data_IF_590986169676
#
_entry.id   IF_590986169676
#
_cell.length_a   1.000
_cell.length_b   1.000
_cell.length_c   1.000
_cell.angle_alpha   90.00
_cell.angle_beta   90.00
_cell.angle_gamma   90.00
#
_symmetry.space_group_name_H-M   'P 1'
#
loop_
_entity.id
_entity.type
_entity.pdbx_description
1 polymer ?
#
# COMPACT_ATOMS: atom_id res chain seq x y z
N UNK A 1 -31.21 -45.91 -25.44
CA UNK A 1 -30.87 -44.19 -26.09
C UNK A 1 -30.62 -43.83 -25.02
N UNK A 2 -31.17 -43.84 -23.66
CA UNK A 2 -31.08 -43.30 -22.03
C UNK A 2 -29.89 -43.86 -21.35
N UNK A 3 -29.01 -44.61 -21.76
CA UNK A 3 -27.47 -44.91 -21.51
C UNK A 3 -26.77 -43.69 -22.16
N UNK A 4 -26.79 -43.40 -22.92
CA UNK A 4 -25.65 -42.10 -23.80
C UNK A 4 -25.72 -40.70 -23.49
N UNK A 5 -27.38 -40.28 -23.09
CA UNK A 5 -27.92 -39.33 -22.74
C UNK A 5 -27.28 -38.95 -21.50
N UNK A 6 -27.34 -40.06 -20.26
CA UNK A 6 -26.82 -39.74 -18.98
C UNK A 6 -25.25 -39.55 -19.53
N UNK A 7 -24.03 -40.37 -19.62
CA UNK A 7 -23.43 -40.12 -20.29
C UNK A 7 -23.14 -38.67 -20.75
N UNK A 8 -23.75 -38.16 -21.24
CA UNK A 8 -23.08 -36.75 -21.98
C UNK A 8 -23.62 -35.78 -21.06
N UNK A 9 -24.76 -35.97 -20.07
CA UNK A 9 -24.90 -34.99 -19.21
C UNK A 9 -23.40 -35.20 -17.86
N UNK A 10 -23.60 -36.52 -17.69
CA UNK A 10 -21.93 -36.18 -17.03
C UNK A 10 -20.30 -36.06 -17.23
N UNK A 11 -20.50 -35.81 -18.31
CA UNK A 11 -19.15 -35.18 -19.26
C UNK A 11 -19.32 -33.65 -18.77
N UNK A 12 -20.54 -33.18 -18.93
CA UNK A 12 -21.26 -31.64 -19.31
C UNK A 12 -21.01 -31.20 -18.05
N UNK A 13 -21.08 -31.55 -16.65
CA UNK A 13 -21.59 -31.14 -15.33
C UNK A 13 -19.47 -31.82 -14.83
N UNK A 14 -18.90 -32.52 -15.42
CA UNK A 14 -17.10 -32.37 -15.10
C UNK A 14 -16.54 -31.15 -15.83
N UNK A 15 -17.07 -30.75 -16.84
CA UNK A 15 -16.45 -30.19 -17.89
C UNK A 15 -16.93 -28.20 -17.30
N UNK A 16 -17.92 -28.35 -16.84
CA UNK A 16 -18.91 -26.65 -15.84
C UNK A 16 -17.88 -26.79 -14.40
N UNK A 17 -17.56 -27.77 -14.00
CA UNK A 17 -17.02 -28.13 -12.10
C UNK A 17 -15.55 -27.38 -13.10
N UNK A 18 -14.71 -28.15 -14.18
CA UNK A 18 -13.53 -27.75 -14.01
C UNK A 18 -12.94 -26.37 -14.23
N UNK A 19 -14.14 -26.02 -14.71
CA UNK A 19 -14.13 -23.89 -15.29
C UNK A 19 -14.18 -23.13 -13.89
N UNK A 20 -15.01 -23.58 -13.10
CA UNK A 20 -15.21 -22.65 -12.00
C UNK A 20 -13.98 -22.92 -10.63
N UNK A 21 -12.98 -23.84 -11.13
CA UNK A 21 -11.86 -23.92 -10.27
C UNK A 21 -10.77 -22.88 -10.67
N UNK A 22 -10.88 -22.60 -11.66
CA UNK A 22 -9.95 -21.93 -12.07
C UNK A 22 -9.96 -20.31 -12.05
N UNK A 23 -10.95 -19.64 -11.29
CA UNK A 23 -11.62 -18.50 -10.91
C UNK A 23 -10.94 -17.67 -9.86
N UNK A 24 -10.08 -18.42 -9.11
CA UNK A 24 -9.51 -17.45 -7.89
C UNK A 24 -7.84 -17.93 -8.42
N UNK A 25 -7.58 -16.59 -9.24
CA UNK A 25 -5.59 -16.39 -9.26
C UNK A 25 -6.12 -15.30 -8.10
N UNK A 26 -5.70 -15.44 -6.92
CA UNK A 26 -5.32 -14.41 -5.78
C UNK A 26 -3.94 -13.33 -6.64
N UNK A 27 -5.36 -12.27 -6.47
CA UNK A 27 -3.74 -11.35 -7.50
C UNK A 27 -2.96 -10.95 -6.78
N UNK A 28 -1.51 -10.84 -7.70
CA UNK A 28 -0.01 -10.37 -6.96
C UNK A 28 -0.28 -9.39 -6.19
N UNK A 29 0.05 -9.02 -5.34
CA UNK A 29 0.25 -8.02 -4.49
C UNK A 29 0.89 -7.03 -5.50
N UNK A 30 0.37 -6.18 -6.30
CA UNK A 30 1.10 -4.81 -7.05
C UNK A 30 2.78 -4.70 -5.99
N UNK A 31 2.25 -4.64 -4.67
CA UNK A 31 3.92 -4.22 -3.89
C UNK A 31 4.57 -5.50 -3.66
N UNK A 32 4.53 -6.33 -4.19
CA UNK A 32 5.32 -7.44 -3.74
C UNK A 32 6.92 -7.23 -3.69
N UNK A 33 7.34 -6.35 -4.39
CA UNK A 33 8.61 -5.93 -3.53
C UNK A 33 9.05 -5.32 -2.55
N UNK A 34 8.14 -5.26 -2.49
CA UNK A 34 8.72 -3.96 -0.85
C UNK A 34 8.65 -4.75 -0.15
N UNK A 35 9.48 -5.17 1.25
CA UNK A 35 10.21 -6.87 2.47
C UNK A 35 8.48 -6.13 2.85
N UNK A 36 8.41 -7.37 3.77
CA UNK A 36 7.42 -7.39 4.87
C UNK A 36 8.06 -7.07 6.36
N UNK A 37 7.11 -6.05 6.54
CA UNK A 37 7.73 -4.94 7.85
C UNK A 37 6.37 -5.30 9.02
N UNK A 38 6.16 -5.63 9.89
CA UNK A 38 5.35 -5.79 10.90
C UNK A 38 5.13 -3.93 11.42
N UNK A 39 3.61 -3.78 11.18
CA UNK A 39 3.57 -2.67 11.02
C UNK A 39 2.74 -2.48 12.29
N UNK A 40 2.46 -1.73 13.48
CA UNK A 40 1.63 -1.56 14.51
C UNK A 40 2.18 -0.17 15.50
N UNK A 41 1.57 0.67 14.81
CA UNK A 41 1.48 2.07 15.47
C UNK A 41 -0.01 2.33 15.73
N UNK A 42 -0.04 2.85 16.99
CA UNK A 42 -1.29 3.86 17.86
C UNK A 42 -0.26 5.34 18.15
N UNK A 43 -1.08 6.58 17.09
CA UNK A 43 -0.98 7.95 17.85
C UNK A 43 -2.24 8.54 18.25
N UNK A 44 -2.03 9.82 18.80
CA UNK A 44 -3.30 10.75 18.70
C UNK A 44 -3.26 11.39 17.67
N UNK A 45 -3.75 11.69 16.73
CA UNK A 45 -3.06 12.64 15.28
C UNK A 45 -3.79 14.36 16.22
N UNK A 46 -4.35 14.05 17.14
CA UNK A 46 -4.86 15.28 17.81
C UNK A 46 -3.99 16.22 18.66
N UNK A 47 -3.25 15.30 19.25
CA UNK A 47 -2.01 15.78 20.28
C UNK A 47 -0.98 17.07 19.53
N UNK A 48 -0.41 17.97 20.47
CA UNK A 48 0.75 18.95 19.73
C UNK A 48 2.36 18.51 19.68
N UNK A 49 2.30 16.89 19.34
CA UNK A 49 3.66 16.08 19.07
C UNK A 49 3.55 15.55 17.67
N UNK A 50 1.77 15.83 17.09
CA UNK A 50 1.45 15.31 15.47
C UNK A 50 0.56 16.22 15.12
N UNK A 51 1.07 17.72 15.14
CA UNK A 51 0.61 18.91 15.07
C UNK A 51 0.13 19.16 13.45
N UNK A 52 0.67 19.06 12.46
CA UNK A 52 0.46 18.39 11.14
C UNK A 52 -0.36 17.73 10.90
N UNK A 53 -0.98 16.70 11.93
CA UNK A 53 -2.16 16.05 11.59
C UNK A 53 -3.13 16.50 12.27
N UNK A 54 -3.44 17.23 12.81
CA UNK A 54 -4.48 18.40 13.38
C UNK A 54 -5.29 19.34 12.36
N UNK A 55 -5.24 18.94 11.31
CA UNK A 55 -6.09 19.71 10.24
C UNK A 55 -5.57 18.44 9.24
N UNK A 56 -7.53 18.61 8.09
CA UNK A 56 -7.51 17.95 7.38
C UNK A 56 -6.94 18.36 6.33
N UNK A 57 -6.19 17.62 5.47
CA UNK A 57 -4.85 17.91 4.23
C UNK A 57 -4.22 17.81 4.74
N UNK A 58 -3.86 17.50 6.16
CA UNK A 58 -2.15 17.23 6.85
C UNK A 58 -1.40 16.24 6.71
N UNK A 59 -0.54 16.47 6.85
CA UNK A 59 0.47 14.89 6.83
C UNK A 59 1.79 15.06 7.23
N UNK A 60 2.50 13.49 7.75
CA UNK A 60 3.70 13.89 8.13
C UNK A 60 4.52 12.82 8.04
N UNK A 61 5.31 12.29 8.29
CA UNK A 61 6.15 11.14 8.20
C UNK A 61 6.39 11.09 9.54
N UNK A 62 6.31 9.53 9.76
CA UNK A 62 6.47 8.97 10.84
C UNK A 62 7.40 7.71 10.99
N UNK A 63 8.53 7.78 11.07
CA UNK A 63 9.99 7.29 10.71
C UNK A 63 10.19 5.90 12.56
N UNK A 64 9.45 6.03 13.13
CA UNK A 64 9.39 4.87 14.06
C UNK A 64 8.49 3.75 14.05
N UNK A 65 9.20 2.58 12.78
CA UNK A 65 8.86 1.21 12.91
C UNK A 65 9.81 0.82 12.87
N UNK A 66 9.48 -0.65 12.64
CA UNK A 66 10.26 -1.50 12.71
C UNK A 66 10.75 -2.06 11.16
N UNK A 67 12.28 -1.83 10.69
CA UNK A 67 12.72 -2.35 9.76
C UNK A 67 12.40 -3.84 9.20
N UNK A 68 12.22 -4.10 7.58
CA UNK A 68 12.51 -3.57 6.50
C UNK A 68 11.78 -2.25 6.45
N UNK A 69 10.98 -1.76 6.74
CA UNK A 69 10.39 -0.37 6.29
C UNK A 69 10.88 0.72 6.56
N UNK A 70 10.29 1.25 5.46
CA UNK A 70 11.51 3.00 5.66
C UNK A 70 11.10 4.32 6.07
N UNK A 71 10.06 3.73 7.11
CA UNK A 71 8.75 4.73 7.62
C UNK A 71 7.62 5.08 6.84
N UNK A 72 6.97 5.98 7.41
CA UNK A 72 5.32 6.29 6.78
C UNK A 72 5.47 7.48 6.20
N UNK A 73 4.51 7.63 5.47
CA UNK A 73 3.91 9.10 5.18
C UNK A 73 2.26 8.77 6.04
N UNK A 74 1.82 9.23 6.62
CA UNK A 74 0.59 9.53 7.23
C UNK A 74 -0.57 10.79 6.85
N UNK A 75 -1.37 10.96 5.93
CA UNK A 75 -2.13 11.72 5.84
C UNK A 75 -3.37 11.99 6.21
N UNK A 76 -4.09 12.67 6.64
CA UNK A 76 -5.04 13.19 7.30
C UNK A 76 -6.06 13.11 6.32
N UNK A 77 -7.27 12.51 5.41
CA UNK A 77 -8.08 12.98 4.77
C UNK A 77 -9.09 13.15 4.95
N UNK A 78 -9.88 13.39 5.87
CA UNK A 78 -11.41 13.68 6.24
C UNK A 78 -10.70 13.98 7.72
N UNK A 79 -11.56 14.53 8.71
CA UNK A 79 -12.00 14.33 10.19
C UNK A 79 -11.58 13.41 10.93
N UNK A 80 -12.20 12.12 9.79
CA UNK A 80 -12.12 10.35 10.77
C UNK A 80 -10.96 9.71 9.53
N UNK A 81 -10.81 10.48 8.92
CA UNK A 81 -10.21 9.14 7.63
C UNK A 81 -8.72 9.41 7.63
N UNK A 82 -7.85 8.52 7.69
CA UNK A 82 -6.56 8.88 7.70
C UNK A 82 -5.79 7.52 6.57
N UNK A 83 -4.54 7.99 6.13
CA UNK A 83 -4.01 6.76 4.65
C UNK A 83 -3.03 6.84 5.72
N UNK A 84 -2.04 5.31 5.26
CA UNK A 84 -0.76 5.59 5.87
C UNK A 84 -0.07 4.86 4.59
N UNK A 85 1.13 5.15 4.32
CA UNK A 85 1.84 4.90 2.90
C UNK A 85 3.04 4.48 3.35
N UNK A 86 3.74 2.97 2.78
CA UNK A 86 5.49 2.74 3.01
C UNK A 86 6.21 3.80 2.21
N UNK A 87 7.27 4.21 3.24
CA UNK A 87 7.95 4.88 2.30
C UNK A 87 8.82 4.08 1.37
N UNK A 88 9.13 3.04 1.35
CA UNK A 88 10.01 1.92 0.75
C UNK A 88 9.10 2.42 -0.94
N UNK A 89 10.41 2.47 -2.12
CA UNK A 89 9.60 3.05 -3.57
C UNK A 89 9.09 1.59 -3.82
N UNK A 90 7.23 1.70 -4.46
CA UNK A 90 7.31 0.54 -4.87
C UNK A 90 7.87 -0.02 -6.09
N UNK A 91 8.19 0.76 -6.55
CA UNK A 91 9.20 0.03 -8.23
C UNK A 91 10.52 -0.12 -7.46
N UNK A 92 11.44 -1.46 -7.75
CA UNK A 92 13.04 -1.36 -7.39
C UNK A 92 13.03 -1.36 -6.01
N UNK A 93 12.73 -1.38 -4.80
CA UNK A 93 12.95 -1.07 -4.03
C UNK A 93 14.10 -1.01 -3.54
N UNK A 94 15.51 -1.52 -3.96
CA UNK A 94 16.72 -1.73 -3.72
C UNK A 94 17.75 -0.66 -4.78
N UNK A 95 16.78 -0.09 -5.57
CA UNK A 95 17.39 0.10 -6.68
C UNK A 95 18.74 0.99 -6.46
N UNK A 96 17.90 2.41 -4.99
CA UNK A 96 19.11 3.42 -4.64
C UNK A 96 19.12 3.04 -3.24
N UNK A 97 20.12 1.94 -3.44
CA UNK A 97 20.62 2.10 -1.97
C UNK A 97 21.96 1.59 -1.69
N UNK A 98 22.92 2.99 -0.68
CA UNK A 98 24.20 3.00 -1.15
C UNK A 98 24.42 1.17 -0.36
N UNK A 99 25.61 0.72 -1.36
CA UNK A 99 26.38 -0.30 -1.43
C UNK A 99 27.56 -0.20 0.27
N UNK A 100 27.61 0.52 0.55
CA UNK A 100 29.02 0.55 1.50
C UNK A 100 27.91 1.16 2.94
N UNK A 101 27.42 1.75 2.79
CA UNK A 101 26.19 2.43 4.27
C UNK A 101 24.99 1.72 4.44
N UNK A 102 24.67 0.60 3.47
CA UNK A 102 23.31 0.29 3.26
C UNK A 102 22.30 1.47 3.18
N UNK A 103 21.83 2.40 3.73
CA UNK A 103 21.64 3.40 3.39
C UNK A 103 20.06 3.34 2.17
N UNK A 104 19.15 3.35 2.37
CA UNK A 104 18.12 3.50 0.94
C UNK A 104 17.64 4.59 0.72
N UNK A 105 17.34 5.28 -0.38
CA UNK A 105 16.53 6.59 -0.84
C UNK A 105 14.89 6.39 -0.21
N UNK A 106 13.97 6.73 0.36
CA UNK A 106 12.80 6.80 0.78
C UNK A 106 11.72 7.81 0.09
N UNK A 107 10.88 7.54 -0.03
CA UNK A 107 9.74 8.68 -1.02
C UNK A 107 9.49 10.06 0.28
N UNK A 108 9.60 10.98 -0.84
CA UNK A 108 9.05 12.42 -0.32
C UNK A 108 7.82 12.48 -0.96
N UNK A 109 7.39 13.77 0.23
CA UNK A 109 6.31 14.37 0.11
C UNK A 109 7.13 16.09 -0.68
N UNK A 110 6.57 16.20 -1.57
CA UNK A 110 6.93 16.97 -2.87
C UNK A 110 6.64 18.78 -2.19
N UNK A 111 7.10 19.48 -1.99
CA UNK A 111 7.36 20.94 -1.92
C UNK A 111 5.75 21.24 -2.33
N UNK A 112 5.30 20.95 -3.72
CA UNK A 112 4.51 21.08 -4.59
C UNK A 112 3.22 20.11 -4.16
N UNK A 113 2.30 19.66 -3.07
CA UNK A 113 1.50 19.08 -2.73
C UNK A 113 0.49 19.30 -3.85
N UNK A 114 -0.02 17.98 -3.68
CA UNK A 114 -0.21 16.92 -3.11
C UNK A 114 0.64 15.40 -3.83
N UNK A 115 1.65 15.75 -4.23
CA UNK A 115 2.29 14.39 -4.70
C UNK A 115 3.79 14.05 -3.78
N UNK A 116 3.39 13.01 -3.80
CA UNK A 116 4.77 11.99 -3.13
C UNK A 116 6.15 11.44 -3.99
N UNK A 117 7.39 11.67 -3.79
CA UNK A 117 8.30 11.43 -4.82
C UNK A 117 9.02 10.74 -4.63
N UNK A 118 9.46 9.65 -5.86
CA UNK A 118 10.43 8.65 -5.73
C UNK A 118 11.93 9.39 -6.25
N UNK A 119 12.72 10.07 -5.47
CA UNK A 119 14.16 10.40 -6.10
C UNK A 119 14.70 9.53 -6.99
N UNK A 120 14.46 7.89 -7.11
CA UNK A 120 15.40 7.21 -7.29
C UNK A 120 14.76 6.69 -8.62
N UNK A 121 14.13 6.78 -9.47
CA UNK A 121 13.56 6.44 -10.57
C UNK A 121 12.82 7.95 -11.11
N UNK A 122 12.54 8.72 -10.57
CA UNK A 122 11.79 10.02 -10.81
C UNK A 122 10.19 9.52 -11.06
N UNK A 123 9.59 9.19 -9.80
CA UNK A 123 8.23 8.57 -10.29
C UNK A 123 7.42 9.30 -9.17
N UNK A 124 6.28 9.48 -9.78
CA UNK A 124 4.94 10.52 -8.77
C UNK A 124 4.10 9.51 -8.54
N UNK A 125 3.44 9.83 -7.44
CA UNK A 125 2.42 9.81 -6.97
C UNK A 125 1.55 10.80 -6.28
N UNK A 126 0.20 10.13 -5.64
CA UNK A 126 -0.44 10.88 -5.24
C UNK A 126 -1.01 10.61 -4.32
N UNK A 127 -0.77 11.60 -2.87
CA UNK A 127 -0.43 11.35 -1.72
C UNK A 127 -2.63 11.03 -0.73
N UNK A 128 -3.26 11.33 -2.16
CA UNK A 128 -4.88 11.49 -2.04
C UNK A 128 -5.22 10.55 -2.03
N UNK A 129 -4.47 9.24 -2.25
CA UNK A 129 -5.30 7.42 -2.89
C UNK A 129 -3.73 6.65 -3.01
N UNK A 130 -2.69 7.23 -3.00
CA UNK A 130 -1.50 6.69 -3.33
C UNK A 130 -1.56 6.25 -5.09
N UNK A 131 -2.12 6.39 -5.98
CA UNK A 131 -2.02 6.34 -7.02
C UNK A 131 -1.10 6.62 -7.73
N UNK A 132 -0.28 5.81 -8.58
CA UNK A 132 0.90 6.39 -9.58
C UNK A 132 0.68 7.46 -10.76
N UNK A 133 1.57 8.09 -10.78
CA UNK A 133 1.25 9.04 -11.87
C UNK A 133 2.38 8.16 -13.41
N UNK A 134 1.72 8.43 -14.38
CA UNK A 134 2.92 8.18 -15.94
C UNK A 134 4.29 8.79 -15.39
N UNK A 135 4.98 8.11 -15.76
CA UNK A 135 5.28 6.63 -16.23
C UNK A 135 5.11 5.41 -15.05
N UNK A 136 5.34 5.78 -13.48
CA UNK A 136 5.05 4.69 -12.71
C UNK A 136 3.51 3.76 -13.17
N UNK A 137 3.28 2.92 -12.38
CA UNK A 137 2.58 2.07 -12.35
C UNK A 137 1.92 1.03 -11.23
N UNK A 138 2.70 0.81 -10.80
CA UNK A 138 3.00 0.52 -9.24
C UNK A 138 1.97 1.57 -7.97
N UNK A 139 0.92 1.57 -7.27
CA UNK A 139 0.60 2.14 -6.37
C UNK A 139 1.41 2.38 -5.56
N UNK A 140 1.18 3.07 -4.13
CA UNK A 140 2.11 3.21 -3.09
C UNK A 140 1.36 2.07 -1.89
N UNK A 141 1.97 1.30 -1.34
CA UNK A 141 2.08 0.26 -0.16
C UNK A 141 1.29 1.17 0.61
N UNK A 142 -0.24 1.01 1.03
CA UNK A 142 -1.19 1.17 1.65
C UNK A 142 -1.18 0.33 2.98
N UNK A 143 -1.87 1.07 4.19
CA UNK A 143 -1.56 0.33 5.30
C UNK A 143 -2.74 0.62 6.35
N UNK A 144 -3.59 -0.41 6.76
CA UNK A 144 -4.62 -0.09 7.24
C UNK A 144 -4.78 0.78 8.02
N UNK A 145 -5.67 1.11 8.43
CA UNK A 145 -5.87 2.89 9.55
C UNK A 145 -7.53 2.60 9.77
N UNK A 146 -7.66 2.92 11.44
CA UNK A 146 -8.59 2.85 11.79
C UNK A 146 -8.28 4.10 12.91
N UNK A 147 -9.27 5.14 13.29
CA UNK A 147 -9.64 6.03 13.92
C UNK A 147 -10.41 6.17 14.89
N UNK A 148 -10.42 5.89 16.01
CA UNK A 148 -11.80 6.01 17.01
C UNK A 148 -11.83 7.27 17.90
N UNK A 149 -11.72 8.10 17.15
CA UNK A 149 -12.02 9.91 17.83
C UNK A 149 -10.84 10.24 18.55
N UNK A 150 -9.98 9.47 18.89
CA UNK A 150 -8.84 10.07 19.75
C UNK A 150 -7.25 8.96 19.59
N UNK A 151 -7.68 8.30 18.97
CA UNK A 151 -6.29 7.11 18.39
C UNK A 151 -6.42 6.51 17.43
N UNK A 152 -5.01 6.49 16.32
CA UNK A 152 -5.32 6.22 15.17
C UNK A 152 -4.02 4.89 15.05
N UNK A 153 -4.67 3.70 15.05
CA UNK A 153 -4.48 2.61 14.84
C UNK A 153 -3.89 2.43 13.47
N UNK A 154 -2.48 2.00 13.15
CA UNK A 154 -1.89 1.86 11.36
C UNK A 154 -1.36 0.09 11.78
N UNK A 155 -1.73 -0.38 10.97
CA UNK A 155 -1.35 -2.39 10.87
C UNK A 155 -1.27 -2.52 9.78
N UNK A 156 -0.49 -3.58 9.29
CA UNK A 156 -0.53 -4.64 8.37
C UNK A 156 -1.48 -6.03 8.23
#
# INVERSE_FOLDING_TARGET
MLAHKKFSLLILIIILGGIVLNACKKGEDPNSDIPYAHINVVINPNSTIYQELNIVGGWMYYPYVDPPSRGLIIYRMTQEDFLAFERTPPSNSNACCDPETLICTHLVVDDYYPFVYDTCSDYSYQILDGSPMAPATIPLKQYMTSFDGMNLYITN
#
